data_IF_883100875734
#
_entry.id   IF_883100875734
#
_cell.length_a   1.000
_cell.length_b   1.000
_cell.length_c   1.000
_cell.angle_alpha   90.00
_cell.angle_beta   90.00
_cell.angle_gamma   90.00
#
_symmetry.space_group_name_H-M   'P 1'
#
loop_
_entity.id
_entity.type
_entity.pdbx_description
1 polymer ?
#
# COMPACT_ATOMS: atom_id res chain seq x y z
N UNK A 1 10.23 -19.73 -11.52
CA UNK A 1 10.29 -18.87 -12.48
C UNK A 1 10.04 -17.36 -11.14
N UNK A 2 10.74 -16.32 -11.00
CA UNK A 2 10.18 -15.39 -10.09
C UNK A 2 8.52 -14.99 -10.39
N UNK A 3 7.97 -14.73 -9.59
CA UNK A 3 6.82 -13.94 -9.65
C UNK A 3 6.65 -12.32 -9.51
N UNK A 4 5.82 -11.62 -10.49
CA UNK A 4 5.97 -10.08 -10.53
C UNK A 4 5.34 -9.79 -9.27
N UNK A 5 5.56 -8.22 -8.60
CA UNK A 5 5.10 -8.23 -7.45
C UNK A 5 3.27 -8.24 -7.69
N UNK A 6 1.94 -7.73 -6.93
CA UNK A 6 1.02 -7.25 -6.94
C UNK A 6 0.85 -5.83 -6.57
N UNK A 7 0.38 -5.18 -7.63
CA UNK A 7 0.14 -3.73 -7.22
C UNK A 7 -1.37 -2.92 -6.96
N UNK A 8 -1.22 -2.52 -5.33
CA UNK A 8 -2.96 -2.44 -5.02
C UNK A 8 -2.55 -0.61 -4.24
N UNK A 9 -3.86 0.20 -5.22
CA UNK A 9 -3.73 1.21 -4.69
C UNK A 9 -4.55 1.46 -3.49
N UNK A 10 -4.16 2.39 -2.61
CA UNK A 10 -5.21 3.26 -1.75
C UNK A 10 -5.03 4.36 -1.24
N UNK A 11 -6.31 4.81 -0.33
CA UNK A 11 -5.82 6.28 -0.62
C UNK A 11 -6.47 5.93 1.36
N UNK A 12 -5.46 7.06 1.66
CA UNK A 12 -5.11 6.94 3.37
C UNK A 12 -4.83 8.22 3.43
N UNK A 13 -5.10 8.52 4.99
CA UNK A 13 -5.37 9.69 5.69
C UNK A 13 -3.42 10.49 5.22
N UNK A 14 -3.76 11.61 4.85
CA UNK A 14 -1.97 12.21 3.92
C UNK A 14 -1.70 11.80 5.41
N UNK A 15 -1.94 12.36 6.53
CA UNK A 15 -0.94 12.70 8.17
C UNK A 15 -0.50 11.35 8.20
N UNK A 16 -1.21 10.38 7.72
CA UNK A 16 -0.95 8.95 8.10
C UNK A 16 0.23 8.09 6.89
N UNK A 17 0.53 8.88 5.92
CA UNK A 17 1.54 8.45 4.91
C UNK A 17 2.43 7.81 5.70
N UNK A 18 3.52 8.49 6.10
CA UNK A 18 4.57 8.10 6.31
C UNK A 18 4.54 7.09 7.84
N UNK A 19 3.46 6.98 8.60
CA UNK A 19 3.00 5.90 9.53
C UNK A 19 2.92 4.94 8.92
N UNK A 20 1.89 4.74 8.15
CA UNK A 20 1.84 3.35 7.13
C UNK A 20 3.33 2.87 6.77
N UNK A 21 4.03 3.53 5.77
CA UNK A 21 5.33 3.39 5.05
C UNK A 21 6.12 2.50 6.84
N UNK A 22 6.24 3.31 7.39
CA UNK A 22 6.96 2.65 8.54
C UNK A 22 6.60 1.44 8.97
N UNK A 23 5.68 0.84 9.12
CA UNK A 23 5.07 0.08 9.32
C UNK A 23 5.51 -1.28 8.32
N UNK A 24 5.08 -1.04 6.86
CA UNK A 24 5.23 -2.04 5.85
C UNK A 24 6.95 -1.99 5.79
N UNK A 25 7.61 -0.49 6.25
CA UNK A 25 8.92 -1.18 6.23
C UNK A 25 9.46 -2.06 7.19
N UNK A 26 8.63 -1.92 8.49
CA UNK A 26 9.23 -2.96 9.65
C UNK A 26 9.00 -4.30 9.07
N UNK A 27 8.10 -4.88 8.42
CA UNK A 27 7.99 -6.19 7.46
C UNK A 27 8.92 -6.42 6.26
N UNK A 28 10.38 -7.21 6.71
CA UNK A 28 11.05 -6.42 5.39
C UNK A 28 10.79 -7.34 4.43
N UNK A 29 10.58 -7.70 3.53
CA UNK A 29 10.27 -8.21 2.32
C UNK A 29 9.07 -8.38 2.07
N UNK A 30 7.94 -8.05 3.06
CA UNK A 30 6.58 -7.97 2.57
C UNK A 30 5.59 -7.26 1.27
N UNK A 31 6.20 -6.03 1.57
CA UNK A 31 5.86 -5.01 0.52
C UNK A 31 6.62 -3.75 0.94
N UNK A 32 6.79 -2.99 -0.62
CA UNK A 32 7.31 -1.46 -0.81
C UNK A 32 6.19 -0.37 -0.39
N UNK A 33 6.17 0.54 -0.43
CA UNK A 33 4.77 1.75 -0.57
C UNK A 33 5.96 2.71 -1.56
N UNK A 34 4.59 3.26 -2.25
CA UNK A 34 5.14 4.79 -3.11
C UNK A 34 4.14 5.89 -2.62
N UNK A 35 4.01 6.64 -2.42
CA UNK A 35 3.27 7.83 -2.57
C UNK A 35 2.94 8.12 -3.82
N UNK A 36 1.71 8.33 -4.31
CA UNK A 36 1.78 9.05 -5.66
C UNK A 36 1.24 10.30 -5.59
N UNK A 37 -0.09 10.41 -4.16
CA UNK A 37 -0.34 11.65 -4.54
C UNK A 37 -0.35 12.51 -2.69
N UNK A 38 0.51 12.84 -2.41
CA UNK A 38 0.79 13.01 -0.89
C UNK A 38 -0.30 14.14 -0.09
N UNK A 39 -1.35 14.91 -1.14
CA UNK A 39 -2.25 15.70 -0.70
C UNK A 39 -2.95 15.44 -0.52
N UNK A 40 -3.45 14.16 -1.19
CA UNK A 40 -4.68 13.60 -1.48
C UNK A 40 -5.09 11.81 -0.95
N UNK A 41 -3.52 11.80 -0.22
CA UNK A 41 -2.86 10.36 0.14
C UNK A 41 -3.74 9.07 -0.54
N UNK A 42 -2.99 9.33 -1.94
CA UNK A 42 -2.96 8.21 -2.70
C UNK A 42 -1.82 7.85 -2.46
N UNK A 43 -1.70 6.38 -2.30
CA UNK A 43 -0.61 5.39 -2.24
C UNK A 43 -0.64 4.25 -3.17
N UNK A 44 0.43 3.35 -3.38
CA UNK A 44 0.80 2.32 -4.09
C UNK A 44 1.06 1.22 -3.59
N UNK A 45 1.18 0.43 -2.93
CA UNK A 45 1.94 -1.00 -2.31
C UNK A 45 1.95 -1.55 -3.55
N UNK A 46 3.42 -2.29 -3.45
CA UNK A 46 4.01 -3.31 -4.05
C UNK A 46 4.00 -4.72 -3.29
N UNK A 47 3.44 -4.99 -3.56
CA UNK A 47 3.00 -6.63 -2.58
C UNK A 47 4.22 -7.79 -3.43
N UNK A 48 5.12 -8.32 -2.27
CA UNK A 48 5.83 -9.29 -2.98
C UNK A 48 5.08 -10.56 -2.91
N UNK A 49 5.33 -11.57 -4.45
CA UNK A 49 4.51 -12.89 -4.55
C UNK A 49 4.25 -13.53 -3.32
N UNK A 50 3.63 -14.42 -3.03
CA UNK A 50 3.32 -14.67 -1.98
C UNK A 50 2.93 -14.30 -0.27
N UNK A 51 3.05 -13.21 -0.33
CA UNK A 51 3.06 -12.04 0.59
C UNK A 51 1.36 -11.18 0.70
N UNK A 52 0.61 -11.54 0.11
CA UNK A 52 -0.64 -11.24 -0.54
C UNK A 52 -1.64 -10.88 1.29
N UNK A 53 -1.31 -11.97 1.78
CA UNK A 53 -2.40 -12.66 3.08
C UNK A 53 -1.62 -11.57 4.84
N UNK A 54 -0.23 -11.66 4.19
CA UNK A 54 0.63 -10.59 5.51
C UNK A 54 -0.06 -9.22 5.37
N UNK A 55 0.06 -8.67 3.81
CA UNK A 55 -0.59 -7.22 3.67
C UNK A 55 -1.69 -7.27 4.09
N UNK A 56 -2.95 -7.93 3.84
CA UNK A 56 -4.11 -8.05 4.22
C UNK A 56 -4.48 -8.03 5.65
N UNK A 57 -3.38 -8.51 6.64
CA UNK A 57 -3.37 -8.96 8.25
C UNK A 57 -3.07 -7.47 8.29
N UNK A 58 -1.81 -6.91 7.84
CA UNK A 58 -1.45 -5.54 8.31
C UNK A 58 -2.68 -4.40 8.35
N UNK A 59 -3.36 -4.44 6.75
CA UNK A 59 -3.83 -3.57 6.64
C UNK A 59 -5.04 -3.53 7.33
N UNK A 60 -5.70 -5.08 7.88
CA UNK A 60 -6.95 -5.08 8.65
C UNK A 60 -6.66 -4.59 9.97
N UNK A 61 -5.95 -4.73 10.65
CA UNK A 61 -5.39 -4.44 11.84
C UNK A 61 -5.34 -2.84 11.98
N UNK A 62 -4.79 -2.23 11.28
CA UNK A 62 -4.49 -0.88 10.82
C UNK A 62 -5.71 -0.18 10.69
N UNK A 63 -6.91 -0.37 10.03
CA UNK A 63 -7.68 0.21 9.92
C UNK A 63 -8.82 0.98 10.92
N UNK A 64 -9.06 -0.10 12.14
CA UNK A 64 -9.36 0.27 13.35
C UNK A 64 -8.58 1.45 14.10
N UNK A 65 -7.38 2.15 13.64
CA UNK A 65 -6.74 3.04 13.80
C UNK A 65 -6.41 4.48 12.82
N UNK A 66 -6.42 3.50 11.41
CA UNK A 66 -6.14 5.21 10.47
C UNK A 66 -7.47 4.65 9.20
N UNK A 67 -7.73 5.84 8.83
CA UNK A 67 -8.47 5.73 7.88
C UNK A 67 -7.59 5.09 6.23
N UNK A 68 -7.91 3.75 5.83
CA UNK A 68 -7.56 2.84 4.35
C UNK A 68 -8.61 2.32 3.75
N UNK A 69 -8.91 3.25 2.76
CA UNK A 69 -9.51 2.67 1.66
C UNK A 69 -9.17 2.20 0.29
N UNK A 70 -9.17 1.31 -0.03
CA UNK A 70 -9.15 0.65 -1.39
C UNK A 70 -9.46 1.86 -2.70
N UNK A 71 -8.20 1.93 -3.59
CA UNK A 71 -8.44 2.73 -4.41
C UNK A 71 -8.78 2.37 -5.85
N UNK A 72 -9.32 2.35 -6.75
CA UNK A 72 -9.49 2.29 -8.01
C UNK A 72 -8.80 3.26 -8.97
N UNK A 73 -7.62 3.10 -9.52
CA UNK A 73 -6.69 4.34 -10.38
C UNK A 73 -6.87 3.27 -11.51
N UNK A 74 -7.76 4.11 -12.74
CA UNK A 74 -7.94 3.73 -13.58
C UNK A 74 -6.15 4.22 -14.39
N UNK A 75 -5.82 3.25 -14.90
CA UNK A 75 -4.56 3.22 -15.45
C UNK A 75 -4.48 4.16 -16.50
N UNK A 76 -4.05 4.92 -16.60
CA UNK A 76 -4.02 5.89 -17.78
C UNK A 76 -2.20 5.36 -18.10
N UNK A 77 -2.21 4.38 -18.62
CA UNK A 77 -1.09 4.00 -19.65
C UNK A 77 -0.67 5.46 -20.42
N UNK A 78 0.16 5.84 -21.00
CA UNK A 78 1.31 6.93 -20.96
C UNK A 78 1.23 7.78 -21.10
N UNK A 79 2.80 7.97 -20.40
CA UNK A 79 3.92 8.93 -21.07
C UNK A 79 4.73 8.06 -21.39
#
# INVERSE_FOLDING_TARGET
MPKASTKRYYRIDRREVHFLKFILEGYSGVAVMRTLDPQNGFVVLYVSPGCEKEVDMILSDLKGQIRIEKAELLEREGL
#
